data_IF_938062021308
#
_entry.id   IF_938062021308
#
_cell.length_a   1.000
_cell.length_b   1.000
_cell.length_c   1.000
_cell.angle_alpha   90.00
_cell.angle_beta   90.00
_cell.angle_gamma   90.00
#
_symmetry.space_group_name_H-M   'P 1'
#
loop_
_entity.id
_entity.type
_entity.pdbx_description
1 polymer ?
#
# COMPACT_ATOMS: atom_id res chain seq x y z
N UNK A 1 15.98 9.47 25.13
CA UNK A 1 14.81 11.03 24.68
C UNK A 1 13.85 10.63 25.25
N UNK A 2 14.03 11.92 25.93
CA UNK A 2 12.19 12.29 26.93
C UNK A 2 11.71 12.73 25.67
N UNK A 3 9.89 12.70 26.05
CA UNK A 3 9.22 13.60 24.74
C UNK A 3 9.41 15.02 24.50
N UNK A 4 9.25 14.89 23.32
CA UNK A 4 9.87 16.26 22.44
C UNK A 4 9.14 17.27 23.26
N UNK A 5 9.60 18.15 22.46
CA UNK A 5 9.20 20.11 22.87
C UNK A 5 7.38 19.80 22.44
N UNK A 6 7.49 19.29 21.19
CA UNK A 6 6.16 19.38 20.53
C UNK A 6 5.22 18.83 21.39
N UNK A 7 5.87 17.44 21.55
CA UNK A 7 4.73 16.46 22.04
C UNK A 7 4.58 16.87 23.50
N UNK A 8 5.15 17.49 24.03
CA UNK A 8 5.14 17.92 25.50
C UNK A 8 3.54 19.13 25.14
N UNK A 9 3.86 19.86 24.54
CA UNK A 9 3.19 20.89 24.46
C UNK A 9 1.94 20.40 23.47
N UNK A 10 1.58 19.10 22.77
CA UNK A 10 0.53 18.76 22.98
C UNK A 10 -0.64 18.34 23.60
N UNK A 11 0.49 17.67 24.70
CA UNK A 11 -0.37 16.99 25.98
C UNK A 11 -0.44 18.00 26.51
N UNK A 12 -0.10 19.14 26.71
CA UNK A 12 -0.83 20.12 27.98
C UNK A 12 -2.46 20.76 26.84
N UNK A 13 -2.13 20.84 25.47
CA UNK A 13 -3.53 21.25 24.78
C UNK A 13 -4.28 20.02 24.91
N UNK A 14 -4.01 19.07 24.93
CA UNK A 14 -5.50 18.19 25.10
C UNK A 14 -5.22 17.44 26.53
N UNK A 15 -4.79 18.30 27.67
CA UNK A 15 -4.64 17.64 28.86
C UNK A 15 -5.79 17.24 29.38
N UNK A 16 -7.13 17.87 29.15
CA UNK A 16 -8.64 18.01 29.78
C UNK A 16 -8.65 16.03 28.86
N UNK A 17 -8.36 15.89 27.72
CA UNK A 17 -8.60 14.49 27.12
C UNK A 17 -8.13 13.49 27.70
N UNK A 18 -6.76 13.82 27.78
CA UNK A 18 -5.65 12.78 28.12
C UNK A 18 -6.60 12.58 29.92
N UNK A 19 -6.79 13.22 30.62
CA UNK A 19 -6.92 13.36 32.26
C UNK A 19 -8.32 12.14 32.65
N UNK A 20 -9.44 12.58 31.12
CA UNK A 20 -10.46 11.76 31.04
C UNK A 20 -10.31 11.06 30.73
N UNK A 21 -9.35 10.60 29.80
CA UNK A 21 -8.74 8.90 29.37
C UNK A 21 -8.43 8.12 30.88
N UNK A 22 -7.25 8.98 31.56
CA UNK A 22 -6.78 8.46 32.54
C UNK A 22 -7.96 7.77 33.98
N UNK A 23 -8.78 9.40 33.97
CA UNK A 23 -9.81 8.86 35.19
C UNK A 23 -10.99 8.16 34.91
N UNK A 24 -11.06 7.70 33.82
CA UNK A 24 -12.15 6.32 33.32
C UNK A 24 -11.09 5.35 33.12
N UNK A 25 -9.99 5.03 32.58
CA UNK A 25 -9.09 4.03 32.93
C UNK A 25 -9.10 3.14 34.88
N UNK A 26 -8.55 4.78 35.20
CA UNK A 26 -8.53 4.18 36.63
C UNK A 26 -9.80 3.72 37.27
N UNK A 27 -11.03 4.54 37.39
CA UNK A 27 -12.13 4.06 37.80
C UNK A 27 -13.11 2.70 37.36
N UNK A 28 -12.46 2.46 36.04
CA UNK A 28 -12.97 0.87 35.56
C UNK A 28 -11.74 0.35 36.15
N UNK A 29 -10.52 0.13 36.31
CA UNK A 29 -9.19 -0.89 37.42
C UNK A 29 -9.67 -0.72 38.38
N UNK A 30 -10.32 0.16 39.21
CA UNK A 30 -11.23 0.24 40.84
C UNK A 30 -11.74 -1.27 40.78
N UNK A 31 -13.01 -0.49 40.25
CA UNK A 31 -14.34 -1.46 40.23
C UNK A 31 -13.98 -3.07 39.83
N UNK A 32 -12.49 -3.08 39.36
CA UNK A 32 -11.72 -4.26 38.92
C UNK A 32 -12.77 -5.16 37.79
N UNK A 33 -13.19 -4.19 36.71
CA UNK A 33 -13.69 -4.40 35.42
C UNK A 33 -12.40 -4.85 34.43
N UNK A 34 -12.05 -5.85 33.46
CA UNK A 34 -11.32 -6.09 33.04
C UNK A 34 -11.79 -5.88 31.09
N UNK A 35 -10.69 -6.23 30.85
CA UNK A 35 -10.52 -5.99 29.20
C UNK A 35 -10.60 -7.35 28.80
N UNK A 36 -10.90 -7.80 27.68
CA UNK A 36 -11.28 -9.05 27.26
C UNK A 36 -10.79 -8.65 25.45
N UNK A 37 -9.63 -8.74 24.94
CA UNK A 37 -9.17 -8.40 23.45
C UNK A 37 -9.31 -9.84 23.12
N UNK A 38 -9.83 -10.14 21.79
CA UNK A 38 -10.07 -10.85 20.79
C UNK A 38 -9.53 -10.53 19.90
N UNK A 39 -7.79 -10.92 19.43
CA UNK A 39 -7.11 -10.58 18.00
C UNK A 39 -7.64 -11.02 16.83
N UNK A 40 -8.41 -11.93 16.50
CA UNK A 40 -9.94 -12.60 15.18
C UNK A 40 -10.51 -11.15 15.72
N UNK A 41 -11.31 -11.48 15.84
CA UNK A 41 -12.63 -10.24 15.93
C UNK A 41 -12.18 -8.85 15.75
N UNK A 42 -11.20 -8.41 16.38
CA UNK A 42 -10.73 -7.00 17.09
C UNK A 42 -11.40 -6.53 17.97
N UNK A 43 -12.30 -7.05 18.93
CA UNK A 43 -13.12 -6.99 19.85
C UNK A 43 -12.54 -6.81 21.20
N UNK A 44 -12.33 -5.78 22.10
CA UNK A 44 -12.52 -5.52 23.15
C UNK A 44 -13.09 -5.32 23.87
N UNK A 45 -13.76 -6.43 24.73
CA UNK A 45 -15.38 -6.44 25.34
C UNK A 45 -14.62 -5.88 27.18
N UNK A 46 -15.53 -5.14 27.43
CA UNK A 46 -15.05 -5.17 29.30
C UNK A 46 -16.09 -5.65 29.88
N UNK A 47 -15.65 -6.43 30.88
CA UNK A 47 -16.38 -7.48 31.60
C UNK A 47 -16.17 -7.07 33.15
N UNK A 48 -17.36 -6.94 34.11
CA UNK A 48 -17.56 -6.74 35.36
C UNK A 48 -16.61 -7.97 36.17
N UNK A 49 -16.70 -7.99 37.26
CA UNK A 49 -15.38 -8.76 37.92
C UNK A 49 -16.27 -10.25 38.30
N UNK A 50 -17.45 -10.03 37.87
CA UNK A 50 -18.79 -11.06 37.64
C UNK A 50 -18.78 -11.83 36.17
N UNK A 51 -18.04 -11.56 35.02
CA UNK A 51 -17.90 -11.63 33.74
C UNK A 51 -19.52 -10.55 33.20
N UNK A 52 -20.00 -9.94 33.64
CA UNK A 52 -20.76 -9.68 32.92
C UNK A 52 -20.62 -8.30 31.63
N UNK A 53 -21.18 -8.34 30.46
CA UNK A 53 -20.40 -8.02 29.55
C UNK A 53 -20.90 -6.17 29.77
N UNK A 54 -20.49 -5.13 29.82
CA UNK A 54 -20.58 -3.72 30.22
C UNK A 54 -20.65 -3.26 29.08
N UNK A 55 -19.52 -3.38 27.75
CA UNK A 55 -19.86 -2.45 26.32
C UNK A 55 -18.18 -3.38 25.40
N UNK A 56 -18.78 -3.22 24.13
CA UNK A 56 -17.51 -3.87 23.05
C UNK A 56 -17.18 -2.45 22.68
N UNK A 57 -15.81 -2.16 21.95
CA UNK A 57 -15.27 -1.75 21.65
C UNK A 57 -14.08 -2.39 20.50
N UNK A 58 -14.02 -1.60 19.26
CA UNK A 58 -13.11 -1.99 18.31
C UNK A 58 -11.69 -1.83 19.10
N UNK A 59 -10.61 -3.02 19.39
CA UNK A 59 -9.38 -2.38 19.00
C UNK A 59 -8.67 -2.87 18.47
N UNK A 60 -8.11 -1.72 17.97
CA UNK A 60 -6.90 -1.39 16.54
C UNK A 60 -5.30 -1.16 17.08
N UNK A 61 -4.58 -1.58 16.86
CA UNK A 61 -3.08 -1.94 17.66
C UNK A 61 -2.39 -1.03 17.13
N UNK A 62 -2.21 0.20 17.95
CA UNK A 62 -1.62 1.62 17.50
C UNK A 62 -0.24 1.97 17.81
N UNK A 63 0.53 1.41 18.48
CA UNK A 63 1.67 0.95 18.14
C UNK A 63 2.52 -0.27 19.54
N UNK A 64 3.60 -1.04 18.98
CA UNK A 64 4.58 -1.96 19.98
C UNK A 64 5.65 -1.35 20.53
N UNK A 65 5.75 -1.22 21.57
CA UNK A 65 7.16 -1.18 22.36
C UNK A 65 8.09 -1.97 22.65
N UNK A 66 9.51 -1.98 22.18
CA UNK A 66 10.02 -2.91 22.22
C UNK A 66 11.20 -2.25 23.86
N UNK A 67 10.93 -3.41 24.74
CA UNK A 67 11.50 -2.84 26.37
C UNK A 67 13.11 -3.06 26.17
N UNK A 68 13.68 -3.66 25.29
CA UNK A 68 14.88 -3.67 25.62
C UNK A 68 15.73 -2.99 24.60
N UNK A 69 14.97 -2.36 23.81
CA UNK A 69 15.75 -1.33 22.97
C UNK A 69 15.15 -0.21 22.89
N UNK A 70 13.88 0.11 23.87
CA UNK A 70 13.41 1.69 24.22
C UNK A 70 13.00 2.28 22.91
N UNK A 71 12.83 1.49 22.01
CA UNK A 71 12.07 1.62 20.79
C UNK A 71 10.71 1.56 20.46
N UNK A 72 9.69 2.46 20.78
CA UNK A 72 8.33 2.50 20.49
C UNK A 72 7.96 2.89 18.59
N UNK A 73 7.43 1.25 17.98
CA UNK A 73 7.28 1.76 16.88
C UNK A 73 5.78 2.09 16.31
N UNK A 74 5.31 2.69 15.77
CA UNK A 74 3.71 3.16 15.62
C UNK A 74 3.08 1.30 14.70
N UNK A 75 1.91 1.50 14.76
CA UNK A 75 1.54 0.18 13.74
C UNK A 75 1.03 0.26 12.36
N UNK A 76 0.84 2.19 11.99
CA UNK A 76 1.34 2.77 10.67
C UNK A 76 2.38 2.30 9.88
N UNK A 77 3.14 2.08 10.52
CA UNK A 77 4.82 2.30 10.03
C UNK A 77 5.16 0.92 9.79
N UNK A 78 4.41 -0.19 8.69
CA UNK A 78 5.16 -1.08 8.06
C UNK A 78 3.86 -1.22 6.90
N UNK A 79 2.71 -0.45 6.97
CA UNK A 79 1.15 -0.31 6.07
C UNK A 79 1.81 0.76 5.01
N UNK A 80 1.56 0.32 3.70
CA UNK A 80 1.69 0.86 2.62
C UNK A 80 -0.07 1.48 2.60
N UNK A 81 -0.30 2.53 2.06
CA UNK A 81 -1.26 3.29 2.07
C UNK A 81 -2.44 2.55 1.37
N UNK A 82 -3.29 1.85 1.78
CA UNK A 82 -4.09 1.16 1.02
C UNK A 82 -5.59 1.07 1.10
N UNK A 83 -6.36 1.72 1.03
CA UNK A 83 -8.05 1.31 0.89
C UNK A 83 -8.98 1.42 2.14
N UNK A 84 -8.50 1.44 3.20
CA UNK A 84 -8.97 1.86 4.83
C UNK A 84 -8.36 2.45 5.64
N UNK A 85 -8.44 3.65 6.21
CA UNK A 85 -7.83 4.68 7.00
C UNK A 85 -8.03 3.87 8.40
N UNK A 86 -6.63 3.75 9.10
CA UNK A 86 -6.69 3.09 10.40
C UNK A 86 -6.51 4.13 11.47
N UNK A 87 -6.95 4.00 12.72
CA UNK A 87 -7.04 4.93 13.55
C UNK A 87 -5.35 5.41 14.10
N UNK A 88 -4.64 4.48 13.72
CA UNK A 88 -3.14 4.93 13.75
C UNK A 88 -2.69 5.40 12.50
N UNK A 89 -3.06 5.47 11.43
CA UNK A 89 -2.82 6.33 10.55
C UNK A 89 -3.44 7.44 10.70
N UNK A 90 -4.33 7.63 11.51
CA UNK A 90 -4.97 9.21 11.96
C UNK A 90 -3.80 10.16 12.67
N UNK A 91 -3.13 8.73 13.86
CA UNK A 91 -2.23 9.25 14.17
C UNK A 91 -1.08 9.99 13.74
N UNK A 92 -0.75 9.29 12.89
CA UNK A 92 0.35 9.81 11.59
C UNK A 92 0.00 11.24 11.01
N UNK A 93 -1.66 11.40 10.32
CA UNK A 93 -1.91 12.60 9.54
C UNK A 93 -1.88 13.49 10.91
N UNK A 94 -2.09 13.48 12.04
CA UNK A 94 -2.56 14.64 12.88
C UNK A 94 -1.00 15.11 13.25
N UNK A 95 -0.31 14.21 13.54
CA UNK A 95 1.05 14.20 14.00
C UNK A 95 1.51 15.29 12.70
N UNK A 96 1.24 14.87 11.69
CA UNK A 96 1.37 15.68 10.40
C UNK A 96 1.08 17.00 10.68
N UNK A 97 -0.04 17.40 10.86
CA UNK A 97 -1.06 18.37 10.48
C UNK A 97 -0.33 19.65 11.83
N UNK A 98 -0.09 18.52 12.87
CA UNK A 98 0.34 19.61 14.44
C UNK A 98 1.87 19.95 14.36
N UNK A 99 2.48 19.37 13.33
CA UNK A 99 4.24 19.47 13.52
C UNK A 99 4.72 18.35 14.78
N UNK A 100 4.30 17.66 14.91
CA UNK A 100 4.84 16.63 16.05
C UNK A 100 5.41 15.22 15.63
N UNK A 101 6.87 15.51 15.16
CA UNK A 101 7.30 14.69 15.14
C UNK A 101 7.30 13.41 15.68
N UNK A 102 7.30 12.78 16.64
CA UNK A 102 6.98 11.62 17.66
C UNK A 102 5.80 10.82 17.16
N UNK A 103 4.88 11.52 16.47
CA UNK A 103 3.68 11.05 16.15
C UNK A 103 3.56 10.65 14.64
N UNK A 104 4.81 11.29 13.95
CA UNK A 104 4.69 11.32 12.69
C UNK A 104 5.82 10.70 12.45
N UNK A 105 6.79 10.46 13.07
CA UNK A 105 7.58 9.02 12.39
C UNK A 105 7.69 7.43 12.94
N UNK A 106 8.07 6.76 12.22
CA UNK A 106 7.91 5.37 12.15
C UNK A 106 8.16 4.74 13.34
N UNK A 107 9.05 5.51 13.87
CA UNK A 107 9.77 4.63 15.11
C UNK A 107 10.31 5.97 16.14
N UNK A 108 10.17 5.80 17.56
CA UNK A 108 10.59 6.91 18.12
C UNK A 108 11.77 5.76 19.32
N UNK A 109 12.88 6.52 19.35
CA UNK A 109 13.71 6.03 19.83
C UNK A 109 13.63 6.34 21.53
N UNK A 110 14.68 5.42 22.76
CA UNK A 110 14.92 6.22 23.94
C UNK A 110 13.93 6.41 24.44
N UNK A 111 12.97 6.27 24.35
CA UNK A 111 11.66 5.99 25.34
C UNK A 111 12.06 5.54 26.48
N UNK A 112 11.91 5.59 27.39
CA UNK A 112 11.04 4.57 29.01
C UNK A 112 9.73 4.37 28.46
N UNK A 113 8.93 3.69 29.78
CA UNK A 113 7.98 2.93 29.68
C UNK A 113 6.93 4.15 29.78
N UNK A 114 7.13 4.64 30.80
CA UNK A 114 6.08 5.63 30.76
C UNK A 114 6.25 6.58 29.83
N UNK A 115 7.27 7.34 29.13
CA UNK A 115 7.10 7.93 28.29
C UNK A 115 6.36 6.92 26.97
N UNK A 116 6.55 5.84 26.66
CA UNK A 116 5.84 5.07 25.64
C UNK A 116 4.53 4.94 25.81
N UNK A 117 3.74 4.92 27.68
CA UNK A 117 2.83 4.99 27.18
C UNK A 117 2.05 6.19 27.14
N UNK A 118 2.84 7.27 27.89
CA UNK A 118 2.21 8.69 27.46
C UNK A 118 1.69 9.03 25.80
N UNK A 119 3.06 8.64 25.09
CA UNK A 119 2.99 8.76 23.63
C UNK A 119 1.64 8.14 23.16
N UNK A 120 1.51 6.70 23.47
CA UNK A 120 0.43 5.71 23.23
C UNK A 120 -1.09 6.75 23.21
N UNK A 121 -1.25 6.81 24.70
CA UNK A 121 -2.12 7.62 25.22
C UNK A 121 -2.53 8.95 24.00
N UNK A 122 -1.43 9.80 24.25
CA UNK A 122 -1.36 11.04 23.33
C UNK A 122 -2.30 10.80 21.93
N UNK A 123 -1.58 9.58 21.25
CA UNK A 123 -2.01 9.29 19.86
C UNK A 123 -3.34 8.66 19.88
N UNK A 124 -4.21 7.44 21.52
CA UNK A 124 -5.53 7.04 21.10
C UNK A 124 -6.66 8.49 21.18
N UNK A 125 -6.11 9.92 22.08
CA UNK A 125 -6.53 10.82 22.34
C UNK A 125 -7.08 11.73 21.03
N UNK A 126 -5.76 11.61 19.72
CA UNK A 126 -5.46 12.41 18.97
C UNK A 126 -6.75 11.38 18.04
N UNK A 127 -6.49 10.19 17.90
CA UNK A 127 -7.53 9.25 17.06
C UNK A 127 -8.81 9.00 17.72
N UNK A 128 -9.15 9.78 18.48
CA UNK A 128 -11.04 9.88 19.25
C UNK A 128 -11.09 8.77 20.08
N UNK A 129 -10.36 7.58 20.38
CA UNK A 129 -10.11 6.71 20.86
C UNK A 129 -10.89 6.86 22.72
N UNK A 130 -11.32 6.08 23.38
CA UNK A 130 -12.37 5.39 24.51
C UNK A 130 -11.19 5.08 25.91
N UNK A 131 -10.33 4.50 25.10
CA UNK A 131 -9.23 4.51 26.16
C UNK A 131 -7.98 3.39 25.45
N UNK A 132 -6.88 2.93 26.32
CA UNK A 132 -5.60 2.34 26.33
C UNK A 132 -5.58 0.91 26.74
N UNK A 133 -5.43 -0.23 25.83
CA UNK A 133 -5.64 -1.78 26.69
C UNK A 133 -3.95 -2.14 26.18
N UNK A 134 -3.39 -2.56 27.44
CA UNK A 134 -1.97 -2.65 27.12
C UNK A 134 -1.43 -4.32 27.01
N UNK A 135 -1.06 -4.84 26.55
CA UNK A 135 -0.65 -6.21 26.25
C UNK A 135 0.48 -6.68 26.22
N UNK A 136 1.44 -6.96 27.92
CA UNK A 136 2.48 -7.38 27.87
C UNK A 136 3.41 -8.21 27.39
N UNK A 137 4.47 -8.62 27.21
CA UNK A 137 5.23 -10.09 27.27
C UNK A 137 6.42 -9.46 27.52
N UNK A 138 7.30 -10.75 27.21
CA UNK A 138 8.93 -10.20 28.40
C UNK A 138 9.68 -9.42 27.36
N UNK A 139 9.38 -9.30 26.14
CA UNK A 139 9.64 -8.28 25.64
C UNK A 139 9.55 -7.18 24.77
N UNK A 140 7.91 -7.35 24.47
CA UNK A 140 7.11 -6.50 23.70
C UNK A 140 5.77 -5.76 24.74
N UNK A 141 5.37 -4.38 24.77
CA UNK A 141 4.62 -3.77 24.82
C UNK A 141 3.49 -3.79 23.58
N UNK A 142 2.62 -4.43 23.43
CA UNK A 142 2.03 -4.09 22.15
C UNK A 142 0.65 -2.91 22.82
N UNK A 143 -0.19 -1.19 22.56
CA UNK A 143 -0.60 -0.54 22.59
C UNK A 143 -1.69 -0.79 21.77
N UNK A 144 -3.24 -1.08 22.39
CA UNK A 144 -4.12 -1.31 21.93
C UNK A 144 -5.25 -0.12 22.21
N UNK A 145 -5.37 0.68 21.01
CA UNK A 145 -6.64 1.65 21.25
C UNK A 145 -7.69 0.90 21.03
N UNK A 146 -8.56 1.75 21.85
CA UNK A 146 -10.06 1.08 21.84
C UNK A 146 -11.19 2.14 20.85
N UNK A 147 -11.88 2.04 20.25
CA UNK A 147 -12.37 2.74 19.76
C UNK A 147 -13.90 2.48 19.34
N UNK A 148 -15.28 3.57 18.96
CA UNK A 148 -16.66 3.11 18.42
C UNK A 148 -16.45 2.12 17.50
N UNK A 149 -15.90 2.48 16.57
CA UNK A 149 -16.40 1.90 15.24
C UNK A 149 -14.54 1.50 14.59
N UNK A 150 -14.51 0.44 13.72
CA UNK A 150 -13.77 -0.53 13.08
C UNK A 150 -12.96 0.58 12.17
N UNK A 151 -13.46 1.80 11.57
CA UNK A 151 -12.84 2.95 10.96
C UNK A 151 -12.85 3.84 11.75
N UNK A 152 -12.09 5.65 11.64
CA UNK A 152 -12.15 6.49 12.07
C UNK A 152 -13.27 7.33 11.65
N UNK A 153 -14.06 8.18 12.28
CA UNK A 153 -15.19 9.09 11.52
C UNK A 153 -14.42 10.38 11.21
N UNK A 154 -14.02 9.83 9.68
CA UNK A 154 -13.93 11.51 9.25
C UNK A 154 -14.89 12.17 9.23
N UNK A 155 -14.34 13.36 9.60
CA UNK A 155 -15.38 14.78 9.88
C UNK A 155 -15.79 15.03 8.22
N UNK A 156 -17.26 16.02 8.19
CA UNK A 156 -17.54 15.89 6.65
C UNK A 156 -16.06 16.46 6.01
N UNK A 157 -15.56 15.94 4.71
CA UNK A 157 -14.53 17.12 3.88
C UNK A 157 -15.10 16.29 2.19
N UNK A 158 -15.95 16.10 1.45
CA UNK A 158 -15.47 15.48 0.16
C UNK A 158 -14.39 15.71 -0.15
N UNK A 159 -14.06 14.43 -0.48
CA UNK A 159 -13.01 13.55 -1.16
C UNK A 159 -13.20 13.36 -2.67
N UNK A 160 -12.44 14.47 -3.62
CA UNK A 160 -12.58 14.17 -4.36
C UNK A 160 -11.82 13.06 -6.16
N UNK A 161 -11.33 12.23 -5.05
CA UNK A 161 -10.24 11.08 -5.67
C UNK A 161 -10.76 10.09 -5.80
N UNK A 162 -12.18 8.92 -5.94
CA UNK A 162 -12.64 8.17 -5.88
C UNK A 162 -12.86 7.75 -7.77
N UNK A 163 -11.53 7.38 -7.71
CA UNK A 163 -11.72 6.56 -9.22
C UNK A 163 -12.51 5.61 -9.34
N UNK A 164 -13.54 4.90 -9.88
CA UNK A 164 -14.39 3.97 -10.36
C UNK A 164 -13.85 3.41 -11.67
N UNK A 165 -13.44 2.41 -11.62
CA UNK A 165 -13.36 2.06 -13.06
C UNK A 165 -14.73 0.67 -13.21
N UNK A 166 -15.54 1.14 -14.28
CA UNK A 166 -16.19 0.62 -14.88
C UNK A 166 -16.32 -1.22 -15.18
N UNK A 167 -17.11 -2.03 -15.15
CA UNK A 167 -16.08 -3.50 -15.62
C UNK A 167 -16.37 -3.36 -17.51
N UNK A 168 -15.86 -3.75 -18.39
CA UNK A 168 -16.03 -3.96 -19.59
C UNK A 168 -17.52 -4.34 -20.17
N UNK A 169 -17.79 -3.37 -21.41
CA UNK A 169 -19.16 -3.93 -22.12
C UNK A 169 -19.02 -5.57 -21.91
N UNK A 170 -20.22 -5.79 -21.60
CA UNK A 170 -20.45 -7.22 -21.57
C UNK A 170 -20.74 -7.59 -23.62
N UNK A 171 -19.76 -8.09 -24.37
CA UNK A 171 -20.48 -8.37 -25.81
C UNK A 171 -21.93 -8.91 -25.56
N UNK A 172 -22.69 -8.45 -25.82
CA UNK A 172 -23.96 -8.59 -26.38
C UNK A 172 -24.38 -9.76 -27.34
N UNK A 173 -24.39 -11.16 -27.21
CA UNK A 173 -24.72 -12.12 -28.11
C UNK A 173 -26.04 -11.85 -28.92
N UNK A 174 -25.65 -11.42 -30.37
CA UNK A 174 -26.73 -10.87 -31.56
C UNK A 174 -27.01 -12.20 -31.59
N UNK A 175 -28.60 -12.38 -31.27
CA UNK A 175 -29.28 -13.74 -31.97
C UNK A 175 -29.06 -13.56 -33.28
N UNK A 176 -29.69 -14.88 -34.13
CA UNK A 176 -29.65 -14.38 -35.21
C UNK A 176 -30.31 -13.81 -36.18
N UNK A 177 -30.24 -13.43 -37.54
CA UNK A 177 -31.34 -12.87 -38.59
C UNK A 177 -31.90 -14.54 -39.68
N UNK A 178 -33.32 -14.21 -39.67
CA UNK A 178 -33.83 -14.66 -40.46
C UNK A 178 -34.27 -13.92 -41.89
N UNK A 179 -34.52 -15.04 -42.67
CA UNK A 179 -34.63 -14.62 -44.26
C UNK A 179 -35.34 -13.07 -44.89
N UNK A 180 -34.90 -13.06 -45.98
CA UNK A 180 -35.52 -11.96 -46.84
C UNK A 180 -36.36 -12.79 -47.61
N UNK A 181 -37.89 -12.28 -48.32
CA UNK A 181 -37.59 -11.81 -49.73
C UNK A 181 -37.81 -10.76 -50.73
N UNK A 182 -37.51 -10.49 -52.12
CA UNK A 182 -37.77 -9.73 -53.01
C UNK A 182 -36.95 -8.64 -53.55
N UNK A 183 -35.53 -8.95 -54.26
CA UNK A 183 -36.07 -8.67 -55.59
C UNK A 183 -36.53 -7.25 -56.19
N UNK A 184 -36.07 -6.32 -56.91
CA UNK A 184 -35.66 -6.60 -58.40
C UNK A 184 -34.16 -5.51 -59.02
N UNK A 185 -33.50 -6.07 -59.35
CA UNK A 185 -32.64 -5.96 -61.06
C UNK A 185 -32.42 -4.24 -60.54
N UNK A 186 -31.47 -3.61 -61.53
CA UNK A 186 -31.15 -3.40 -62.90
C UNK A 186 -29.82 -2.76 -62.83
N UNK A 187 -28.88 -2.53 -63.93
CA UNK A 187 -27.61 -2.35 -64.28
C UNK A 187 -27.51 -1.48 -65.73
N UNK A 188 -26.57 -1.49 -66.42
CA UNK A 188 -24.96 -0.99 -66.31
C UNK A 188 -25.20 0.48 -67.14
N UNK A 189 -24.34 1.18 -67.54
CA UNK A 189 -22.61 0.83 -68.08
C UNK A 189 -21.76 2.54 -67.76
N UNK A 190 -20.54 2.37 -68.23
CA UNK A 190 -19.77 3.52 -68.74
C UNK A 190 -19.26 4.68 -68.42
N UNK A 191 -18.23 5.23 -68.22
CA UNK A 191 -17.07 5.36 -68.95
C UNK A 191 -15.91 5.85 -68.28
N UNK A 192 -14.73 5.78 -68.63
CA UNK A 192 -13.34 5.79 -69.16
C UNK A 192 -12.80 6.92 -67.99
N UNK A 193 -11.54 7.75 -67.60
CA UNK A 193 -10.37 7.35 -68.13
C UNK A 193 -9.51 7.84 -67.21
N UNK A 194 -7.84 6.55 -67.37
CA UNK A 194 -6.68 7.43 -66.97
C UNK A 194 -6.06 7.64 -68.14
N UNK A 195 -5.05 8.84 -68.15
CA UNK A 195 -3.35 8.81 -67.22
C UNK A 195 -2.85 10.23 -66.21
N UNK A 196 -1.51 10.27 -66.33
CA UNK A 196 -0.87 9.73 -65.07
C UNK A 196 0.02 11.16 -64.58
N UNK A 197 1.47 10.94 -64.28
CA UNK A 197 1.97 11.94 -62.85
C UNK A 197 3.25 12.67 -63.01
N UNK A 198 3.47 13.39 -61.61
CA UNK A 198 4.49 14.92 -61.44
C UNK A 198 4.95 14.47 -60.06
N UNK A 199 6.05 14.90 -60.81
CA UNK A 199 7.27 14.53 -59.33
C UNK A 199 7.01 15.79 -58.26
N UNK A 200 7.54 15.55 -56.79
CA UNK A 200 8.61 16.39 -56.45
C UNK A 200 8.43 15.97 -54.99
N UNK A 201 9.67 16.04 -54.03
CA UNK A 201 11.15 15.88 -53.81
C UNK A 201 11.36 15.91 -52.49
N UNK A 202 12.31 14.84 -52.13
CA UNK A 202 13.35 15.03 -50.90
C UNK A 202 13.89 16.29 -51.29
N UNK A 203 14.91 17.14 -50.32
CA UNK A 203 15.81 16.85 -49.17
C UNK A 203 15.63 17.84 -48.30
N UNK A 204 16.96 17.84 -47.33
CA UNK A 204 17.82 17.20 -47.37
C UNK A 204 18.12 16.82 -45.71
N UNK A 205 19.07 15.53 -45.68
CA UNK A 205 19.74 15.49 -44.13
C UNK A 205 20.51 16.50 -43.87
N UNK A 206 20.94 16.90 -42.78
CA UNK A 206 22.14 17.75 -42.04
C UNK A 206 22.59 17.06 -41.06
N UNK A 207 23.20 16.54 -41.68
CA UNK A 207 24.73 16.34 -40.53
C UNK A 207 25.45 17.53 -40.01
N UNK A 208 24.97 17.62 -38.58
CA UNK A 208 25.90 18.60 -37.94
C UNK A 208 26.63 17.80 -36.86
N UNK A 209 27.64 17.55 -37.60
CA UNK A 209 29.23 17.32 -36.80
C UNK A 209 29.89 18.25 -36.06
N UNK A 210 29.88 18.42 -34.63
CA UNK A 210 30.91 19.16 -33.94
C UNK A 210 30.22 20.22 -32.67
N UNK A 211 30.80 20.18 -31.50
CA UNK A 211 32.33 19.86 -31.19
C UNK A 211 31.48 19.27 -29.61
N UNK A 212 33.21 18.15 -29.48
CA UNK A 212 33.19 17.66 -28.45
C UNK A 212 33.50 18.44 -26.60
N UNK A 213 32.73 19.48 -26.87
CA UNK A 213 32.72 20.28 -25.68
C UNK A 213 32.28 19.87 -24.44
N UNK A 214 33.06 19.37 -23.61
CA UNK A 214 33.29 19.23 -21.70
C UNK A 214 32.06 18.20 -21.68
N UNK A 215 32.48 17.04 -20.60
CA UNK A 215 31.80 16.50 -19.90
C UNK A 215 30.56 17.45 -18.76
N UNK A 216 29.71 17.69 -18.97
CA UNK A 216 28.65 18.52 -18.47
C UNK A 216 28.57 17.78 -17.13
N UNK A 217 29.60 18.10 -15.67
CA UNK A 217 28.92 17.52 -14.72
C UNK A 217 27.87 17.74 -14.03
N UNK A 218 26.92 18.07 -15.26
CA UNK A 218 25.04 17.96 -14.65
C UNK A 218 25.32 16.84 -14.24
N UNK A 219 24.64 16.49 -12.79
CA UNK A 219 23.92 15.36 -12.42
C UNK A 219 23.13 15.15 -13.46
N UNK A 220 22.80 13.71 -13.75
CA UNK A 220 21.71 13.42 -14.79
C UNK A 220 20.27 13.98 -13.54
N UNK A 221 19.24 14.71 -14.38
CA UNK A 221 18.48 15.49 -13.59
C UNK A 221 17.82 14.32 -12.84
N UNK A 222 17.48 14.23 -11.54
CA UNK A 222 17.29 13.32 -10.60
C UNK A 222 15.93 12.85 -11.59
N UNK A 223 15.91 11.52 -11.42
CA UNK A 223 14.85 10.61 -12.20
C UNK A 223 14.29 10.23 -11.19
N UNK A 224 12.75 11.12 -10.65
CA UNK A 224 11.91 10.91 -9.71
C UNK A 224 11.64 9.23 -10.24
N UNK A 225 11.65 8.50 -8.80
CA UNK A 225 11.31 7.04 -8.70
C UNK A 225 10.11 7.36 -8.67
N UNK A 226 9.19 6.86 -9.76
CA UNK A 226 7.78 6.37 -9.70
C UNK A 226 6.96 4.93 -9.92
N UNK A 227 6.33 4.49 -9.69
CA UNK A 227 5.31 2.83 -9.99
C UNK A 227 5.41 2.69 -11.39
N UNK A 228 5.92 1.64 -11.64
CA UNK A 228 6.07 1.07 -13.32
C UNK A 228 4.52 1.47 -13.86
N UNK A 229 4.43 1.82 -14.80
CA UNK A 229 3.18 1.97 -15.96
C UNK A 229 2.68 0.48 -15.63
N UNK A 230 1.06 0.83 -15.40
CA UNK A 230 0.43 -0.42 -15.55
C UNK A 230 0.67 -1.33 -16.73
N UNK A 231 1.01 -1.20 -17.80
CA UNK A 231 1.14 -1.70 -18.90
C UNK A 231 2.29 -2.62 -19.08
N UNK A 232 3.40 -2.14 -18.33
CA UNK A 232 4.81 -2.68 -17.99
C UNK A 232 4.43 -4.05 -16.88
N UNK A 233 3.78 -3.74 -15.73
CA UNK A 233 3.66 -4.56 -14.85
C UNK A 233 2.68 -5.40 -15.12
N UNK A 234 1.57 -5.35 -15.80
CA UNK A 234 0.40 -6.02 -16.15
C UNK A 234 1.57 -7.65 -16.80
N UNK A 235 1.80 -8.00 -17.84
CA UNK A 235 2.61 -9.16 -17.67
C UNK A 235 3.31 -9.50 -16.65
N UNK A 236 4.07 -9.03 -15.65
CA UNK A 236 4.65 -9.82 -14.37
C UNK A 236 3.55 -10.56 -13.39
N UNK A 237 2.30 -9.53 -13.64
CA UNK A 237 1.37 -10.05 -12.63
C UNK A 237 0.34 -11.20 -13.12
N UNK A 238 0.56 -11.52 -13.94
CA UNK A 238 -0.23 -12.67 -14.47
C UNK A 238 1.01 -13.82 -14.64
N UNK A 239 1.95 -13.48 -14.87
CA UNK A 239 3.09 -14.35 -14.33
C UNK A 239 2.92 -14.92 -13.17
N UNK A 240 2.66 -14.06 -12.07
CA UNK A 240 3.02 -13.94 -10.76
C UNK A 240 1.28 -15.01 -10.01
N UNK A 241 0.29 -14.34 -10.52
CA UNK A 241 -0.81 -14.90 -10.46
C UNK A 241 -1.36 -16.07 -10.84
N UNK A 242 -0.30 -16.65 -11.90
CA UNK A 242 -0.62 -18.01 -12.66
C UNK A 242 0.62 -18.78 -11.48
N UNK A 243 1.23 -18.25 -10.75
CA UNK A 243 2.11 -19.14 -9.88
C UNK A 243 1.14 -19.17 -8.46
N UNK A 244 0.79 -18.08 -8.22
CA UNK A 244 0.33 -18.62 -6.77
C UNK A 244 -1.05 -19.53 -7.01
N UNK A 245 -1.42 -19.49 -8.20
CA UNK A 245 -2.74 -20.41 -8.43
C UNK A 245 -2.29 -21.83 -8.68
N UNK A 246 -1.12 -21.91 -8.63
CA UNK A 246 -0.53 -23.36 -9.01
C UNK A 246 -0.23 -23.88 -7.99
N UNK A 247 0.53 -23.04 -6.91
CA UNK A 247 1.31 -23.59 -5.74
C UNK A 247 0.61 -23.09 -4.17
N UNK A 248 -0.66 -22.30 -4.60
CA UNK A 248 -1.57 -22.22 -2.99
C UNK A 248 -2.41 -21.96 -3.54
N UNK A 249 -3.48 -23.04 -3.99
CA UNK A 249 -4.76 -22.57 -4.46
C UNK A 249 -5.70 -21.95 -3.05
N UNK A 250 -6.39 -21.10 -2.94
CA UNK A 250 -7.28 -20.14 -2.10
C UNK A 250 -6.59 -19.58 -1.13
N UNK A 251 -5.65 -19.14 -1.60
CA UNK A 251 -4.45 -17.74 -0.95
C UNK A 251 -5.68 -17.05 -0.53
N UNK A 252 -4.90 -16.46 0.99
CA UNK A 252 -5.69 -15.29 1.42
C UNK A 252 -5.10 -14.31 1.09
N UNK A 253 -3.72 -14.18 0.96
CA UNK A 253 -3.15 -12.65 0.26
C UNK A 253 -1.59 -13.23 0.24
N UNK A 254 -1.34 -12.74 -1.06
CA UNK A 254 0.07 -13.07 -1.52
C UNK A 254 0.91 -11.53 -1.48
N UNK A 255 2.50 -11.73 -2.00
CA UNK A 255 3.11 -11.23 -1.88
C UNK A 255 4.68 -11.71 -2.82
N UNK A 256 4.57 -10.42 -3.74
CA UNK A 256 5.97 -10.97 -5.13
C UNK A 256 6.44 -9.45 -4.93
N UNK A 257 7.94 -9.75 -4.35
CA UNK A 257 9.26 -8.51 -4.27
C UNK A 257 9.98 -9.20 -5.27
N UNK A 258 10.72 -8.14 -5.67
CA UNK A 258 11.88 -8.19 -7.26
C UNK A 258 12.55 -6.74 -5.89
N UNK A 259 14.00 -7.78 -6.04
CA UNK A 259 15.16 -6.94 -5.72
C UNK A 259 16.21 -6.90 -6.71
N UNK A 260 16.54 -5.35 -6.72
CA UNK A 260 17.68 -5.68 -8.18
C UNK A 260 19.14 -5.16 -7.56
N UNK A 261 20.06 -5.87 -7.50
CA UNK A 261 21.41 -5.61 -7.21
C UNK A 261 21.83 -4.47 -7.78
N UNK A 262 22.64 -3.24 -7.53
CA UNK A 262 23.45 -2.30 -8.10
C UNK A 262 25.17 -2.21 -6.99
N UNK A 263 25.35 -3.40 -6.50
CA UNK A 263 26.86 -2.86 -5.87
C UNK A 263 27.53 -3.63 -6.70
N UNK A 264 27.24 -4.32 -8.09
CA UNK A 264 28.28 -4.29 -9.42
C UNK A 264 28.53 -3.14 -9.92
N UNK A 265 30.00 -2.52 -9.93
CA UNK A 265 30.40 -0.86 -10.55
C UNK A 265 30.39 -1.37 -12.16
N UNK A 266 30.09 -2.43 -12.73
CA UNK A 266 30.93 -3.09 -14.07
C UNK A 266 29.92 -3.04 -14.69
N UNK A 267 29.80 -2.06 -15.73
CA UNK A 267 28.87 -2.33 -17.03
C UNK A 267 29.52 -3.50 -17.69
N UNK A 268 29.77 -4.66 -17.09
CA UNK A 268 29.72 -6.00 -17.74
C UNK A 268 29.26 -7.16 -16.90
N UNK A 269 29.11 -6.64 -15.93
CA UNK A 269 28.33 -7.69 -14.86
C UNK A 269 26.69 -7.85 -15.03
N UNK A 270 26.63 -8.65 -14.94
CA UNK A 270 24.95 -9.34 -14.94
C UNK A 270 23.87 -8.50 -13.80
N UNK A 271 23.15 -7.68 -13.87
CA UNK A 271 22.62 -7.11 -13.11
C UNK A 271 21.95 -8.24 -12.18
N UNK A 272 22.18 -8.59 -10.50
CA UNK A 272 21.74 -9.97 -10.18
C UNK A 272 20.24 -9.70 -9.83
N UNK A 273 19.35 -10.46 -10.31
CA UNK A 273 17.93 -10.08 -10.24
C UNK A 273 17.56 -10.94 -8.77
N UNK A 274 16.66 -10.75 -7.63
CA UNK A 274 16.05 -11.59 -6.85
C UNK A 274 14.73 -11.26 -6.39
N UNK A 275 13.67 -12.56 -7.14
CA UNK A 275 12.58 -12.83 -6.88
C UNK A 275 12.44 -13.63 -5.90
N UNK A 276 10.86 -13.49 -4.54
CA UNK A 276 10.53 -13.67 -3.74
C UNK A 276 9.31 -13.95 -4.24
N UNK A 277 8.48 -14.83 -3.61
CA UNK A 277 6.99 -15.32 -3.96
C UNK A 277 6.45 -15.76 -2.09
N UNK A 278 5.41 -15.28 -1.70
CA UNK A 278 5.02 -15.56 -0.54
C UNK A 278 3.64 -15.72 -0.42
N UNK A 279 2.93 -16.65 -0.07
CA UNK A 279 1.80 -16.48 0.24
C UNK A 279 0.60 -16.84 1.89
N UNK A 280 -0.26 -16.65 2.08
CA UNK A 280 -0.97 -16.93 3.09
C UNK A 280 -1.87 -17.62 3.04
N UNK A 281 -1.84 -19.03 2.53
CA UNK A 281 -2.79 -19.84 2.99
C UNK A 281 -4.09 -20.38 3.37
N UNK A 282 -5.41 -20.73 2.97
CA UNK A 282 -6.52 -20.34 3.53
C UNK A 282 -6.30 -21.37 4.95
N UNK A 283 -5.15 -21.65 6.12
CA UNK A 283 -5.10 -21.92 6.89
C UNK A 283 -4.54 -20.87 8.07
N UNK A 284 -3.87 -19.58 7.09
CA UNK A 284 -3.25 -18.08 7.72
C UNK A 284 -1.79 -18.76 8.02
N UNK A 285 -1.24 -20.19 7.26
CA UNK A 285 0.06 -20.10 7.67
C UNK A 285 0.90 -19.84 6.27
N UNK A 286 2.10 -18.87 6.32
CA UNK A 286 2.67 -17.89 5.41
C UNK A 286 3.70 -19.16 4.28
N UNK A 287 3.36 -19.34 3.68
CA UNK A 287 4.47 -20.17 2.21
C UNK A 287 4.94 -19.81 0.86
N UNK A 288 6.48 -19.96 1.48
CA UNK A 288 7.52 -19.38 -0.01
C UNK A 288 6.52 -20.35 -0.98
N UNK A 289 6.68 -19.43 -2.16
CA UNK A 289 6.73 -20.17 -3.40
C UNK A 289 7.92 -20.22 -4.24
N UNK A 290 8.48 -20.90 -4.97
CA UNK A 290 9.41 -20.95 -6.07
C UNK A 290 8.83 -19.64 -6.82
N UNK A 291 9.89 -18.73 -7.67
CA UNK A 291 9.65 -18.12 -9.13
C UNK A 291 10.29 -18.85 -10.56
N UNK A 292 8.86 -19.23 -10.56
CA UNK A 292 8.83 -19.81 -12.30
C UNK A 292 9.53 -18.77 -13.15
N UNK A 293 10.81 -19.55 -14.33
CA UNK A 293 11.34 -18.77 -15.14
C UNK A 293 10.43 -17.50 -15.50
N UNK A 294 9.17 -18.24 -16.08
CA UNK A 294 8.34 -17.15 -16.88
C UNK A 294 8.06 -16.05 -15.88
N UNK A 295 7.90 -15.79 -14.08
CA UNK A 295 8.21 -14.36 -13.61
C UNK A 295 9.35 -13.94 -13.31
N UNK A 296 10.49 -14.49 -13.42
CA UNK A 296 11.99 -14.22 -13.52
C UNK A 296 12.02 -13.48 -14.81
N UNK A 297 11.88 -13.87 -15.94
CA UNK A 297 12.01 -13.16 -17.24
C UNK A 297 11.13 -11.60 -17.56
N UNK A 298 9.55 -12.25 -16.81
CA UNK A 298 8.82 -11.02 -16.63
C UNK A 298 9.32 -9.89 -16.03
N UNK A 299 10.02 -10.14 -15.12
CA UNK A 299 10.79 -9.42 -13.86
C UNK A 299 11.65 -8.77 -14.24
N UNK A 300 12.94 -9.43 -15.04
CA UNK A 300 13.54 -8.65 -16.00
C UNK A 300 13.44 -7.70 -16.98
N UNK A 301 12.31 -8.11 -17.33
CA UNK A 301 12.01 -7.38 -18.97
C UNK A 301 11.19 -6.16 -18.01
N UNK A 302 10.64 -5.78 -17.09
CA UNK A 302 9.98 -5.27 -16.59
C UNK A 302 11.09 -4.02 -16.00
N UNK A 303 12.48 -4.26 -15.32
CA UNK A 303 13.32 -3.56 -14.85
C UNK A 303 14.07 -2.97 -16.27
N UNK A 304 14.06 -3.69 -17.13
CA UNK A 304 14.47 -2.86 -18.33
C UNK A 304 13.78 -2.31 -19.43
N UNK A 305 12.68 -2.53 -19.46
CA UNK A 305 11.39 -1.50 -20.30
C UNK A 305 11.56 -0.43 -19.20
N UNK A 306 10.91 -0.53 -17.84
CA UNK A 306 11.03 1.13 -17.11
C UNK A 306 11.83 1.99 -16.44
N UNK A 307 13.15 1.62 -16.65
CA UNK A 307 14.16 2.07 -17.33
C UNK A 307 14.06 2.50 -18.44
N UNK A 308 13.85 2.66 -19.31
CA UNK A 308 13.40 3.06 -20.85
C UNK A 308 12.92 4.16 -20.72
N UNK A 309 11.42 3.77 -20.01
CA UNK A 309 10.25 5.02 -19.57
C UNK A 309 10.72 5.72 -18.78
N UNK A 310 12.30 6.34 -18.80
CA UNK A 310 12.63 6.86 -17.74
C UNK A 310 11.92 7.24 -16.31
N UNK A 311 12.15 6.03 -16.23
CA UNK A 311 11.54 5.97 -14.49
C UNK A 311 12.72 6.25 -13.32
N UNK A 312 12.73 6.83 -12.53
CA UNK A 312 13.98 6.19 -11.44
C UNK A 312 14.36 5.17 -11.33
N UNK A 313 15.92 4.90 -11.25
CA UNK A 313 16.46 3.74 -10.52
C UNK A 313 15.97 3.08 -9.45
N UNK A 314 15.07 2.51 -9.42
CA UNK A 314 14.50 2.09 -8.30
C UNK A 314 15.56 0.55 -7.69
N UNK A 315 15.74 0.12 -6.46
CA UNK A 315 16.07 -0.87 -5.60
C UNK A 315 15.43 -1.95 -5.62
N UNK A 316 14.13 -1.56 -5.02
CA UNK A 316 12.91 -2.94 -4.72
C UNK A 316 11.78 -2.51 -5.15
N UNK A 317 11.15 -3.49 -5.60
CA UNK A 317 9.33 -3.64 -6.04
C UNK A 317 8.83 -4.60 -5.36
N UNK A 318 7.74 -4.03 -4.67
CA UNK A 318 6.66 -5.16 -3.96
C UNK A 318 5.59 -5.15 -4.63
N UNK A 319 4.93 -5.87 -5.21
CA UNK A 319 3.56 -6.28 -5.11
C UNK A 319 2.44 -6.93 -4.39
N UNK A 320 1.61 -6.48 -3.05
CA UNK A 320 0.63 -6.91 -2.64
C UNK A 320 -0.19 -7.41 -3.59
N UNK A 321 -0.68 -8.78 -3.14
CA UNK A 321 -1.68 -9.74 -4.16
C UNK A 321 -3.13 -10.05 -2.76
N UNK A 322 -4.12 -9.68 -3.42
CA UNK A 322 -5.45 -9.86 -3.01
C UNK A 322 -6.39 -11.08 -4.04
N UNK A 323 -6.86 -11.85 -3.51
CA UNK A 323 -7.30 -12.57 -4.62
C UNK A 323 -9.17 -11.95 -4.24
N UNK A 324 -9.60 -11.62 -5.74
CA UNK A 324 -11.20 -11.29 -5.71
C UNK A 324 -11.76 -12.66 -5.90
N UNK A 325 -13.43 -12.44 -5.21
CA UNK A 325 -14.41 -13.97 -5.55
C UNK A 325 -14.75 -14.12 -6.74
N UNK A 326 -14.59 -12.73 -8.18
CA UNK A 326 -14.33 -12.92 -9.10
C UNK A 326 -13.45 -13.85 -10.16
N UNK A 327 -12.38 -14.17 -9.32
CA UNK A 327 -11.21 -14.85 -10.01
C UNK A 327 -9.98 -13.51 -10.59
N UNK A 328 -10.25 -12.81 -10.11
CA UNK A 328 -8.90 -11.76 -10.46
C UNK A 328 -8.51 -11.35 -9.00
N UNK A 329 -7.62 -10.00 -9.20
CA UNK A 329 -6.90 -9.53 -7.79
C UNK A 329 -6.82 -8.28 -7.95
N UNK A 330 -6.69 -7.82 -6.70
CA UNK A 330 -6.26 -6.57 -6.33
C UNK A 330 -4.61 -6.46 -6.35
N UNK A 331 -4.12 -5.81 -6.68
CA UNK A 331 -2.56 -5.59 -7.16
C UNK A 331 -2.12 -4.41 -6.43
N UNK A 332 -1.59 -3.85 -5.49
CA UNK A 332 -0.77 -2.88 -5.16
C UNK A 332 0.54 -2.86 -5.09
N UNK A 333 1.14 -1.64 -5.66
CA UNK A 333 2.72 -1.73 -5.90
C UNK A 333 3.28 -0.86 -5.18
N UNK A 334 4.04 -0.98 -4.27
CA UNK A 334 5.23 -0.52 -3.35
C UNK A 334 6.55 -0.38 -4.23
N UNK A 335 7.65 1.13 -4.36
CA UNK A 335 8.69 0.95 -5.18
C UNK A 335 9.76 1.88 -4.21
N UNK A 336 10.81 1.51 -3.81
CA UNK A 336 11.59 1.86 -2.98
C UNK A 336 13.08 2.00 -4.26
#
# INVERSE_FOLDING_TARGET
MPLDEATRKLAISLERELRRLLERERARADRGEQVRYDSVSRMATWETRRGDVIGRWYGDVIARYVVRDRLLRWAWAGRSSISTMTHAELVSREGQSRGVPQLAMSVVGDLDEDDARTLARLAVVVAKGEGVELRRTEEEITFIGLFDSPRPREGEAPDPSRYSVPPPPAARRSAPPLPLPGEARSSPPARRTTPPPVHRSLPPIREIYEPRSARSKTPPPERKIREPARSLFLPVATAVLGAFAKAVPGYQQALFVLTVDRASPSPTEKRRLVVLLAANDASGSLRAVDPSHEVVDAAARLVEADQNDGNGPWRKLSARITPKPDGGATLNVDVI
#
